data_IF_107169520612
#
_entry.id   IF_107169520612
#
_cell.length_a   1.000
_cell.length_b   1.000
_cell.length_c   1.000
_cell.angle_alpha   90.00
_cell.angle_beta   90.00
_cell.angle_gamma   90.00
#
_symmetry.space_group_name_H-M   'P 1'
#
loop_
_entity.id
_entity.type
_entity.pdbx_description
1 polymer ?
#
# COMPACT_ATOMS: atom_id res chain seq x y z
N UNK A 1 10.33 -17.96 -54.61
CA UNK A 1 10.79 -17.61 -53.02
C UNK A 1 9.86 -16.54 -51.96
N UNK A 2 9.61 -15.28 -52.74
CA UNK A 2 8.66 -14.46 -52.53
C UNK A 2 7.34 -14.84 -52.32
N UNK A 3 6.74 -15.66 -52.50
CA UNK A 3 5.17 -16.25 -52.54
C UNK A 3 5.24 -16.86 -51.28
N UNK A 4 6.06 -17.82 -50.87
CA UNK A 4 6.39 -18.23 -49.99
C UNK A 4 6.63 -17.50 -48.29
N UNK A 5 7.15 -16.69 -48.04
CA UNK A 5 7.21 -15.60 -47.50
C UNK A 5 5.97 -14.97 -46.96
N UNK A 6 5.13 -14.02 -48.03
CA UNK A 6 3.97 -14.16 -47.93
C UNK A 6 2.94 -14.54 -47.04
N UNK A 7 3.25 -16.29 -47.67
CA UNK A 7 1.87 -17.30 -46.48
C UNK A 7 2.57 -17.33 -45.40
N UNK A 8 3.66 -17.58 -45.24
CA UNK A 8 4.08 -17.00 -43.64
C UNK A 8 3.77 -16.07 -43.14
N UNK A 9 3.87 -15.03 -43.15
CA UNK A 9 3.24 -13.63 -42.78
C UNK A 9 2.20 -13.88 -42.80
N UNK A 10 0.96 -14.35 -43.33
CA UNK A 10 -0.68 -14.00 -43.26
C UNK A 10 -1.00 -15.06 -41.93
N UNK A 11 0.22 -16.38 -41.68
CA UNK A 11 -0.26 -17.28 -40.60
C UNK A 11 0.02 -16.87 -39.60
N UNK A 12 1.07 -15.86 -39.18
CA UNK A 12 1.57 -15.27 -38.44
C UNK A 12 0.38 -14.34 -37.55
N UNK A 13 -0.22 -13.42 -38.57
CA UNK A 13 -1.13 -12.06 -38.29
C UNK A 13 -2.24 -13.06 -37.67
N UNK A 14 -2.72 -13.81 -38.15
CA UNK A 14 -4.46 -14.51 -37.58
C UNK A 14 -4.17 -14.61 -36.84
N UNK A 15 -2.82 -14.92 -36.25
CA UNK A 15 -2.59 -15.54 -34.61
C UNK A 15 -2.94 -14.94 -33.41
N UNK A 16 -1.97 -13.44 -34.33
CA UNK A 16 -1.84 -12.15 -33.52
C UNK A 16 -3.30 -11.94 -32.73
N UNK A 17 -4.07 -11.85 -34.33
CA UNK A 17 -5.24 -11.35 -33.92
C UNK A 17 -6.03 -11.78 -33.25
N UNK A 18 -6.32 -13.26 -33.27
CA UNK A 18 -6.83 -13.90 -32.30
C UNK A 18 -6.60 -13.84 -30.81
N UNK A 19 -5.39 -13.59 -30.57
CA UNK A 19 -4.88 -13.44 -28.94
C UNK A 19 -5.56 -11.97 -28.37
N UNK A 20 -5.79 -11.58 -29.51
CA UNK A 20 -6.74 -9.70 -29.19
C UNK A 20 -8.02 -10.19 -29.18
N UNK A 21 -8.52 -10.57 -29.59
CA UNK A 21 -9.91 -10.60 -30.24
C UNK A 21 -10.58 -11.80 -28.74
N UNK A 22 -9.77 -12.51 -28.36
CA UNK A 22 -10.04 -13.70 -27.14
C UNK A 22 -10.06 -12.57 -25.95
N UNK A 23 -8.39 -11.43 -25.66
CA UNK A 23 -8.23 -11.05 -24.99
C UNK A 23 -9.83 -9.88 -24.68
N UNK A 24 -9.72 -9.30 -25.43
CA UNK A 24 -11.51 -8.66 -25.65
C UNK A 24 -12.55 -8.86 -25.17
N UNK A 25 -12.35 -10.35 -25.81
CA UNK A 25 -13.54 -10.86 -25.56
C UNK A 25 -13.95 -10.99 -23.91
N UNK A 26 -12.89 -11.36 -22.78
CA UNK A 26 -13.04 -11.94 -21.78
C UNK A 26 -13.51 -10.41 -20.62
N UNK A 27 -13.32 -9.53 -21.62
CA UNK A 27 -13.97 -8.31 -20.60
C UNK A 27 -15.08 -8.18 -20.70
N UNK A 28 -15.83 -8.44 -22.19
CA UNK A 28 -17.22 -8.68 -22.28
C UNK A 28 -17.96 -9.56 -22.09
N UNK A 29 -17.53 -10.79 -21.80
CA UNK A 29 -17.73 -12.34 -21.18
C UNK A 29 -19.04 -12.29 -19.83
N UNK A 30 -18.49 -11.13 -18.68
CA UNK A 30 -19.47 -10.89 -17.59
C UNK A 30 -20.88 -10.31 -17.89
N UNK A 31 -20.98 -9.30 -19.26
CA UNK A 31 -22.08 -8.95 -19.88
C UNK A 31 -23.02 -10.16 -19.88
N UNK A 32 -22.78 -11.37 -20.23
CA UNK A 32 -23.57 -12.19 -20.10
C UNK A 32 -24.16 -13.32 -18.82
N UNK A 33 -23.82 -12.90 -18.18
CA UNK A 33 -24.14 -13.16 -16.67
C UNK A 33 -24.45 -12.02 -15.76
N UNK A 34 -24.52 -10.84 -15.94
CA UNK A 34 -24.39 -9.73 -15.15
C UNK A 34 -24.88 -8.41 -15.91
N UNK A 35 -25.49 -7.32 -14.81
CA UNK A 35 -26.44 -6.27 -15.21
C UNK A 35 -25.24 -5.49 -15.91
N UNK A 36 -25.46 -4.86 -17.05
CA UNK A 36 -24.61 -3.51 -16.94
C UNK A 36 -24.54 -2.39 -16.10
N UNK A 37 -25.34 -2.67 -15.07
CA UNK A 37 -24.67 -1.43 -14.02
C UNK A 37 -24.02 -1.98 -12.82
N UNK A 38 -23.85 -3.56 -12.63
CA UNK A 38 -23.39 -4.07 -12.01
C UNK A 38 -21.70 -4.03 -12.73
N UNK A 39 -21.72 -4.51 -13.87
CA UNK A 39 -20.58 -4.15 -14.14
C UNK A 39 -19.33 -2.97 -14.33
N UNK A 40 -20.51 -1.94 -14.53
CA UNK A 40 -19.55 -0.41 -14.37
C UNK A 40 -18.99 -0.42 -12.73
N UNK A 41 -20.20 -0.45 -11.79
CA UNK A 41 -19.86 -0.44 -10.20
C UNK A 41 -18.16 -1.08 -10.33
N UNK A 42 -18.35 -2.64 -10.67
CA UNK A 42 -17.13 -3.57 -10.67
C UNK A 42 -16.10 -2.86 -10.84
N UNK A 43 -16.06 -2.43 -12.06
CA UNK A 43 -15.08 -1.97 -13.17
C UNK A 43 -14.75 -0.70 -12.62
N UNK A 44 -15.31 0.13 -11.96
CA UNK A 44 -14.67 1.78 -11.24
C UNK A 44 -14.93 1.11 -9.47
N UNK A 45 -15.23 0.24 -9.28
CA UNK A 45 -14.43 -0.30 -7.67
C UNK A 45 -13.08 -0.68 -7.77
N UNK A 46 -13.09 -1.70 -9.48
CA UNK A 46 -11.51 -2.05 -9.15
C UNK A 46 -10.49 -1.20 -9.39
N UNK A 47 -10.85 -0.22 -10.50
CA UNK A 47 -10.12 1.18 -10.49
C UNK A 47 -9.70 1.88 -9.66
N UNK A 48 -11.09 2.17 -8.99
CA UNK A 48 -10.60 3.21 -7.38
C UNK A 48 -9.52 2.51 -6.29
N UNK A 49 -9.85 1.36 -6.15
CA UNK A 49 -8.76 0.51 -5.65
C UNK A 49 -7.30 0.38 -6.69
N UNK A 50 -7.24 0.00 -6.97
CA UNK A 50 -5.72 0.15 -8.30
C UNK A 50 -5.23 1.94 -8.25
N UNK A 51 -6.13 3.03 -8.37
CA UNK A 51 -5.68 4.57 -8.01
C UNK A 51 -4.65 4.09 -7.08
N UNK A 52 -5.71 3.19 -5.42
CA UNK A 52 -5.14 4.03 -3.99
C UNK A 52 -4.00 2.72 -4.24
N UNK A 53 -3.96 2.06 -4.43
CA UNK A 53 -2.58 0.85 -4.41
C UNK A 53 -1.58 1.65 -5.09
N UNK A 54 -1.77 2.45 -6.39
CA UNK A 54 -0.66 2.97 -7.20
C UNK A 54 -0.13 4.03 -6.23
N UNK A 55 -1.24 5.25 -5.85
CA UNK A 55 -0.72 6.19 -4.93
C UNK A 55 0.36 5.73 -3.96
N UNK A 56 -0.33 4.66 -3.36
CA UNK A 56 0.54 4.39 -2.26
C UNK A 56 2.01 3.67 -2.36
N UNK A 57 2.03 2.90 -3.60
CA UNK A 57 3.65 2.53 -4.40
C UNK A 57 3.87 3.73 -4.87
N UNK A 58 3.52 4.74 -5.75
CA UNK A 58 4.69 5.57 -6.01
C UNK A 58 4.73 6.78 -5.05
N UNK A 59 4.22 6.58 -3.90
CA UNK A 59 4.28 7.92 -2.70
C UNK A 59 5.29 7.27 -1.32
N UNK A 60 5.20 5.65 -1.37
CA UNK A 60 6.83 4.69 -1.31
C UNK A 60 7.79 4.85 -2.05
N UNK A 61 7.78 4.97 -3.48
CA UNK A 61 9.12 4.92 -4.48
C UNK A 61 9.21 6.49 -4.31
N UNK A 62 8.80 7.18 -4.27
CA UNK A 62 9.42 8.86 -3.99
C UNK A 62 10.10 9.05 -2.83
N UNK A 63 9.37 8.42 -1.63
CA UNK A 63 10.18 8.40 0.02
C UNK A 63 11.52 8.04 -0.05
N UNK A 64 12.03 6.88 -0.91
CA UNK A 64 12.82 6.16 -0.82
C UNK A 64 14.00 6.50 -2.01
N UNK A 65 13.27 7.07 -3.28
CA UNK A 65 13.70 7.80 -4.44
C UNK A 65 14.88 8.93 -4.21
N UNK A 66 14.29 9.40 -2.77
CA UNK A 66 14.51 11.13 -2.54
C UNK A 66 15.74 11.05 -1.02
N UNK A 67 15.54 9.89 -0.34
CA UNK A 67 16.19 10.22 0.92
C UNK A 67 17.55 9.41 0.92
N UNK A 68 18.57 10.14 1.30
CA UNK A 68 20.21 10.07 1.08
C UNK A 68 20.14 9.13 2.30
N UNK A 69 19.91 8.82 3.08
CA UNK A 69 20.13 8.10 4.77
C UNK A 69 18.66 7.61 4.96
N UNK A 70 18.73 6.46 4.81
CA UNK A 70 17.48 5.43 5.66
C UNK A 70 17.67 5.00 6.78
N UNK A 71 17.40 5.75 7.86
CA UNK A 71 17.45 5.15 8.84
C UNK A 71 16.37 4.18 9.23
N UNK A 72 15.99 2.87 8.72
CA UNK A 72 14.80 1.67 8.62
C UNK A 72 13.66 1.92 10.01
N UNK A 73 14.71 2.11 11.21
CA UNK A 73 14.26 2.51 12.49
C UNK A 73 13.35 4.03 12.16
N UNK A 74 13.10 4.23 11.56
CA UNK A 74 12.54 5.52 10.95
C UNK A 74 10.59 5.33 10.90
N UNK A 75 11.52 4.23 9.21
CA UNK A 75 10.52 3.36 8.55
C UNK A 75 9.56 2.43 9.51
N UNK A 76 9.57 1.63 10.26
CA UNK A 76 9.18 1.02 10.94
C UNK A 76 9.03 1.75 12.49
N UNK A 77 9.21 3.26 12.93
CA UNK A 77 8.37 3.62 13.60
C UNK A 77 7.04 4.31 13.26
N UNK A 78 7.19 4.35 11.94
CA UNK A 78 5.87 5.27 11.31
C UNK A 78 4.96 4.01 10.50
N UNK A 79 4.81 2.78 9.99
CA UNK A 79 4.07 1.69 10.26
C UNK A 79 3.53 1.07 10.84
N UNK A 80 4.34 1.20 12.55
CA UNK A 80 4.04 1.16 13.72
C UNK A 80 2.65 1.74 14.38
N UNK A 81 3.30 3.32 14.06
CA UNK A 81 2.27 3.82 14.41
C UNK A 81 0.72 3.98 13.86
N UNK A 82 1.15 3.50 12.59
CA UNK A 82 -0.36 3.45 11.59
C UNK A 82 -1.07 2.80 12.06
N UNK A 83 -0.47 1.13 12.19
CA UNK A 83 -1.16 -0.03 13.07
C UNK A 83 -1.72 0.29 14.26
N UNK A 84 -0.66 0.53 14.95
CA UNK A 84 -1.60 1.31 16.03
C UNK A 84 -3.15 1.83 16.33
N UNK A 85 -2.83 3.63 15.15
CA UNK A 85 -4.29 4.20 15.10
C UNK A 85 -5.34 3.33 14.56
N UNK A 86 -5.25 2.11 13.44
CA UNK A 86 -5.98 1.20 13.24
C UNK A 86 -6.35 0.23 13.89
N UNK A 87 -5.59 -0.22 15.24
CA UNK A 87 -6.13 -1.15 16.04
C UNK A 87 -7.37 -0.26 17.29
N UNK A 88 -6.69 0.99 17.64
CA UNK A 88 -7.47 2.07 18.44
C UNK A 88 -8.79 2.27 17.38
N UNK A 89 -8.37 2.63 16.68
CA UNK A 89 -10.08 2.95 16.00
C UNK A 89 -10.96 2.06 15.72
N UNK A 90 -10.05 0.04 15.52
CA UNK A 90 -10.99 -0.84 15.66
C UNK A 90 -11.81 -0.62 17.11
N UNK A 91 -11.04 -0.59 18.18
CA UNK A 91 -10.89 -1.00 19.58
C UNK A 91 -12.51 0.28 19.85
N UNK A 92 -12.29 1.25 19.42
CA UNK A 92 -12.83 2.60 19.92
C UNK A 92 -14.45 2.06 19.05
N UNK A 93 -14.62 1.54 17.52
CA UNK A 93 -15.47 0.84 16.92
C UNK A 93 -16.24 -0.24 18.00
N UNK A 94 -15.57 -1.03 18.34
CA UNK A 94 -16.38 -2.02 19.38
C UNK A 94 -16.87 -1.68 20.81
N UNK A 95 -16.49 -0.42 21.38
CA UNK A 95 -16.98 0.33 22.07
C UNK A 95 -18.41 1.00 21.65
N UNK A 96 -18.98 1.15 20.16
CA UNK A 96 -19.87 1.14 19.39
C UNK A 96 -19.57 2.82 19.74
N UNK A 97 -18.30 3.84 19.82
CA UNK A 97 -18.25 4.92 19.78
C UNK A 97 -18.17 5.34 18.05
N UNK A 98 -18.07 4.58 17.08
CA UNK A 98 -17.81 5.28 15.87
C UNK A 98 -18.79 4.47 14.84
N UNK A 99 -19.84 3.93 15.24
CA UNK A 99 -21.02 3.21 14.98
C UNK A 99 -22.28 4.23 15.00
N UNK A 100 -22.68 5.32 13.92
CA UNK A 100 -23.66 6.14 14.57
C UNK A 100 -23.47 7.80 14.65
N UNK A 101 -21.81 7.85 14.53
CA UNK A 101 -21.61 9.05 14.88
C UNK A 101 -21.86 9.74 13.84
N UNK A 102 -22.00 10.56 13.95
CA UNK A 102 -22.23 12.15 12.86
C UNK A 102 -20.89 12.45 12.17
N UNK A 103 -20.55 13.09 10.58
CA UNK A 103 -19.27 13.43 9.95
C UNK A 103 -18.47 14.38 11.30
N UNK A 104 -19.02 14.90 11.95
CA UNK A 104 -17.97 15.69 12.75
C UNK A 104 -17.18 15.00 14.03
N UNK A 105 -18.20 14.01 14.56
CA UNK A 105 -17.89 12.76 15.76
C UNK A 105 -16.69 11.92 15.17
N UNK A 106 -17.02 11.31 13.68
CA UNK A 106 -16.30 10.10 13.28
C UNK A 106 -14.53 10.93 12.71
N UNK A 107 -14.57 12.01 12.86
CA UNK A 107 -13.73 13.52 12.34
C UNK A 107 -13.06 13.44 13.75
N UNK A 108 -13.52 13.93 14.69
CA UNK A 108 -13.25 13.64 16.60
C UNK A 108 -12.43 12.42 17.07
N UNK A 109 -13.24 11.11 16.73
CA UNK A 109 -12.56 9.96 16.99
C UNK A 109 -11.44 10.20 16.01
N UNK A 110 -11.06 9.68 14.91
CA UNK A 110 -9.84 9.34 14.09
C UNK A 110 -8.85 10.47 14.58
N UNK A 111 -9.07 11.77 14.89
CA UNK A 111 -7.95 12.67 15.35
C UNK A 111 -7.78 12.33 16.93
N UNK A 112 -8.70 11.61 17.48
CA UNK A 112 -8.03 11.40 18.95
C UNK A 112 -7.57 10.09 18.91
N UNK A 113 -7.38 9.17 17.79
CA UNK A 113 -7.12 8.02 17.15
C UNK A 113 -5.44 7.89 17.54
N UNK A 114 -5.55 9.18 16.39
CA UNK A 114 -4.32 9.49 15.78
C UNK A 114 -3.42 10.28 16.69
N UNK A 115 -3.35 11.13 17.81
CA UNK A 115 -3.00 11.62 19.15
C UNK A 115 -3.02 10.44 19.96
N UNK A 116 -3.56 9.59 19.80
CA UNK A 116 -3.22 8.35 21.30
C UNK A 116 -1.93 7.33 20.26
N UNK A 117 -2.26 7.17 19.23
CA UNK A 117 -1.03 6.42 18.76
C UNK A 117 0.05 6.75 18.39
N UNK A 118 -0.02 8.38 18.44
CA UNK A 118 1.92 9.01 18.45
C UNK A 118 1.93 9.04 19.92
N UNK A 119 1.17 9.56 20.85
CA UNK A 119 1.60 8.84 22.36
C UNK A 119 2.00 7.39 22.47
N UNK A 120 1.55 6.60 22.15
CA UNK A 120 1.87 5.50 22.06
C UNK A 120 3.08 4.79 21.53
N UNK A 121 3.22 5.57 20.47
CA UNK A 121 4.38 5.80 19.68
C UNK A 121 6.00 5.98 19.91
N UNK A 122 5.78 7.14 21.33
CA UNK A 122 6.38 7.60 21.84
C UNK A 122 6.99 6.95 22.74
N UNK A 123 5.88 6.64 23.88
CA UNK A 123 6.34 5.66 24.24
C UNK A 123 7.19 4.34 24.04
N UNK A 124 6.84 3.62 22.89
CA UNK A 124 7.30 2.95 22.66
C UNK A 124 8.78 3.45 21.85
N UNK A 125 8.92 4.29 21.12
CA UNK A 125 10.14 4.91 20.97
C UNK A 125 11.37 5.09 22.34
N UNK A 126 10.80 5.76 23.27
CA UNK A 126 11.84 6.05 24.25
C UNK A 126 12.06 4.74 24.92
N UNK A 127 11.49 3.70 24.68
CA UNK A 127 11.75 2.06 25.37
C UNK A 127 12.86 1.84 24.59
N UNK A 128 12.94 1.62 23.34
CA UNK A 128 13.58 1.28 22.34
C UNK A 128 14.57 2.33 22.47
N UNK A 129 14.87 3.35 23.05
CA UNK A 129 16.07 4.17 22.55
C UNK A 129 17.36 3.97 23.83
N UNK A 130 16.18 3.53 25.45
CA UNK A 130 16.69 2.89 26.60
C UNK A 130 17.37 1.92 26.63
N UNK A 131 16.64 1.18 25.47
CA UNK A 131 17.31 -0.94 25.81
C UNK A 131 18.16 -0.93 24.61
N UNK A 132 18.27 -0.42 23.65
CA UNK A 132 19.00 -0.54 22.32
C UNK A 132 19.83 0.42 22.05
N UNK A 133 19.24 1.56 22.03
CA UNK A 133 20.24 2.78 21.22
C UNK A 133 21.48 2.99 22.73
N UNK A 134 21.23 3.27 23.86
CA UNK A 134 22.34 3.52 24.70
C UNK A 134 22.93 2.30 25.27
N UNK A 135 22.92 0.95 24.95
CA UNK A 135 23.32 -0.12 25.05
C UNK A 135 24.85 0.33 24.25
N UNK A 136 24.75 0.66 23.07
CA UNK A 136 25.72 0.62 21.61
C UNK A 136 26.41 2.24 21.61
N UNK A 137 26.11 2.96 22.76
CA UNK A 137 27.71 4.32 22.54
C UNK A 137 28.54 4.03 22.67
N UNK A 138 29.58 4.11 22.18
CA UNK A 138 31.27 3.77 22.44
C UNK A 138 32.16 3.67 21.39
N UNK A 139 31.84 3.64 19.85
CA UNK A 139 32.85 3.22 19.17
C UNK A 139 32.15 3.40 17.86
N UNK A 140 33.07 4.15 17.48
CA UNK A 140 33.08 4.58 15.43
C UNK A 140 32.46 4.20 14.41
N UNK A 141 32.55 2.98 14.56
CA UNK A 141 32.57 1.91 13.50
C UNK A 141 31.00 1.43 13.81
N UNK A 142 30.37 0.86 15.18
CA UNK A 142 29.57 0.56 15.49
C UNK A 142 28.46 1.62 15.44
N UNK A 143 28.29 2.73 15.18
CA UNK A 143 27.71 3.83 14.72
C UNK A 143 27.30 3.62 13.15
N UNK A 144 28.17 3.03 11.97
CA UNK A 144 27.60 3.11 10.85
C UNK A 144 26.84 1.53 10.71
N UNK A 145 27.45 0.77 11.39
CA UNK A 145 27.07 -1.20 11.56
C UNK A 145 25.44 -1.09 12.36
N UNK A 146 24.79 0.10 13.25
CA UNK A 146 23.29 0.14 13.83
C UNK A 146 22.87 0.70 12.55
N UNK A 147 23.15 1.45 11.75
CA UNK A 147 22.22 1.93 10.81
C UNK A 147 21.74 1.18 9.77
N UNK A 148 22.32 0.29 9.43
CA UNK A 148 22.63 -0.56 8.76
C UNK A 148 21.84 -1.97 9.55
N UNK A 149 22.40 -2.16 10.41
CA UNK A 149 21.65 -3.23 11.44
C UNK A 149 20.35 -3.43 12.00
N UNK A 150 20.09 -2.33 12.37
CA UNK A 150 18.48 -2.00 12.69
C UNK A 150 17.58 -2.31 11.72
N UNK A 151 18.21 -2.78 10.12
CA UNK A 151 16.98 -3.10 9.19
C UNK A 151 16.77 -4.54 9.20
N UNK A 152 16.99 -5.66 10.20
CA UNK A 152 16.60 -6.65 10.09
C UNK A 152 16.32 -6.94 11.76
#
# INVERSE_FOLDING_TARGET
MAAVDIAEQQGTDIKKWAGWIVGIGIWFLPLFGMDFNTYMVLTIAGLSMGMLMFLTASGFSLIFGLMDVLNLAHGAFFAFGAYASYVLLNKFNAYGLVEGAGLLSSIGIFILALIASVILGLIIGLVLEKIIIRRVYGDHLKQILITMGSNM
#
